data_IF_183842563985
#
_entry.id   IF_183842563985
#
_cell.length_a   1.000
_cell.length_b   1.000
_cell.length_c   1.000
_cell.angle_alpha   90.00
_cell.angle_beta   90.00
_cell.angle_gamma   90.00
#
_symmetry.space_group_name_H-M   'P 1'
#
loop_
_entity.id
_entity.type
_entity.pdbx_description
1 polymer ?
#
# COMPACT_ATOMS: atom_id res chain seq x y z
N UNK A 1 1.12 -12.71 -12.65
CA UNK A 1 -0.22 -12.93 -13.11
C UNK A 1 -0.62 -14.29 -14.16
N UNK A 2 0.18 -14.99 -15.10
CA UNK A 2 -0.43 -15.97 -16.05
C UNK A 2 -1.11 -16.67 -14.83
N UNK A 3 -1.04 -17.33 -13.95
CA UNK A 3 -2.01 -18.60 -12.75
C UNK A 3 -2.91 -17.29 -12.70
N UNK A 4 -2.37 -15.99 -12.32
CA UNK A 4 -3.84 -15.21 -11.45
C UNK A 4 -4.74 -14.81 -12.65
N UNK A 5 -4.83 -15.23 -13.75
CA UNK A 5 -5.41 -15.09 -14.82
C UNK A 5 -6.18 -16.01 -15.35
N UNK A 6 -5.99 -17.22 -14.65
CA UNK A 6 -6.45 -18.43 -15.36
C UNK A 6 -7.54 -18.58 -14.05
N UNK A 7 -7.19 -18.55 -12.97
CA UNK A 7 -8.35 -18.10 -11.50
C UNK A 7 -9.16 -17.00 -11.77
N UNK A 8 -8.97 -15.55 -12.13
CA UNK A 8 -10.14 -14.74 -12.93
C UNK A 8 -10.97 -15.02 -13.96
N UNK A 9 -10.45 -15.55 -14.86
CA UNK A 9 -10.99 -16.58 -16.11
C UNK A 9 -12.21 -17.55 -15.66
N UNK A 10 -11.72 -18.31 -14.78
CA UNK A 10 -13.06 -19.65 -13.87
C UNK A 10 -14.04 -18.80 -13.11
N UNK A 11 -13.62 -17.85 -12.38
CA UNK A 11 -14.56 -16.69 -11.61
C UNK A 11 -15.25 -16.10 -12.46
N UNK A 12 -15.02 -15.45 -13.58
CA UNK A 12 -15.82 -14.45 -14.34
C UNK A 12 -16.60 -15.81 -15.26
N UNK A 13 -16.00 -16.64 -15.29
CA UNK A 13 -17.29 -17.92 -16.48
C UNK A 13 -18.41 -18.58 -15.52
N UNK A 14 -18.20 -18.32 -14.56
CA UNK A 14 -19.05 -18.49 -13.28
C UNK A 14 -20.05 -16.95 -12.90
N UNK A 15 -20.05 -16.54 -13.50
CA UNK A 15 -20.57 -14.97 -13.59
C UNK A 15 -20.28 -13.79 -12.24
N UNK A 16 -19.19 -14.05 -12.19
CA UNK A 16 -18.11 -12.87 -11.67
C UNK A 16 -18.62 -11.82 -12.04
N UNK A 17 -18.41 -10.43 -11.95
CA UNK A 17 -18.71 -9.15 -12.83
C UNK A 17 -17.13 -8.54 -12.49
N UNK A 18 -17.15 -7.39 -13.87
CA UNK A 18 -15.75 -7.30 -13.94
C UNK A 18 -15.29 -6.46 -12.53
N UNK A 19 -16.70 -5.63 -12.41
CA UNK A 19 -16.69 -4.74 -11.20
C UNK A 19 -16.28 -5.54 -9.58
N UNK A 20 -16.46 -6.62 -9.49
CA UNK A 20 -16.32 -7.26 -8.38
C UNK A 20 -14.82 -7.60 -8.34
N UNK A 21 -14.08 -8.48 -9.50
CA UNK A 21 -12.96 -8.24 -9.65
C UNK A 21 -12.06 -7.05 -9.70
N UNK A 22 -12.25 -5.99 -9.96
CA UNK A 22 -11.79 -4.91 -9.96
C UNK A 22 -11.98 -4.38 -8.31
N UNK A 23 -12.76 -4.26 -7.82
CA UNK A 23 -12.89 -4.12 -6.22
C UNK A 23 -12.36 -4.95 -5.39
N UNK A 24 -12.27 -5.99 -5.95
CA UNK A 24 -11.27 -7.47 -4.77
C UNK A 24 -9.80 -6.61 -4.65
N UNK A 25 -9.16 -6.49 -6.06
CA UNK A 25 -7.67 -5.67 -6.90
C UNK A 25 -7.46 -4.97 -5.48
N UNK A 26 -8.75 -3.77 -5.83
CA UNK A 26 -8.31 -2.52 -4.96
C UNK A 26 -8.32 -2.57 -3.58
N UNK A 27 -9.05 -3.26 -3.17
CA UNK A 27 -9.07 -3.80 -1.80
C UNK A 27 -7.56 -4.51 -1.33
N UNK A 28 -7.28 -5.37 -2.12
CA UNK A 28 -5.76 -5.67 -1.61
C UNK A 28 -4.71 -4.22 -1.98
N UNK A 29 -4.94 -3.78 -2.65
CA UNK A 29 -3.95 -2.53 -2.66
C UNK A 29 -4.44 -1.74 -1.85
N UNK A 30 -5.36 -1.36 -1.41
CA UNK A 30 -5.30 -0.37 -0.06
C UNK A 30 -5.01 -1.35 1.14
N UNK A 31 -5.30 -2.54 1.28
CA UNK A 31 -4.37 -3.05 2.53
C UNK A 31 -3.01 -3.09 2.45
N UNK A 32 -2.29 -3.18 1.61
CA UNK A 32 -1.11 -3.51 1.47
C UNK A 32 -0.76 -1.84 1.65
N UNK A 33 -1.40 -0.93 1.39
CA UNK A 33 -0.65 0.51 1.26
C UNK A 33 -1.05 1.20 2.57
N UNK A 34 -2.00 0.32 3.77
CA UNK A 34 -2.12 0.56 5.44
C UNK A 34 -0.87 -0.48 5.77
N UNK A 35 -1.14 -1.44 5.15
CA UNK A 35 -0.19 -2.12 6.23
C UNK A 35 1.44 -1.75 5.96
N UNK A 36 1.82 -1.21 4.94
CA UNK A 36 3.21 -0.57 4.30
C UNK A 36 3.04 0.89 4.75
N UNK A 37 2.08 1.49 5.03
CA UNK A 37 2.43 3.02 6.26
C UNK A 37 2.48 2.78 7.57
N UNK A 38 1.53 1.44 7.83
CA UNK A 38 1.71 1.18 10.05
C UNK A 38 3.02 1.27 9.95
N UNK A 39 3.59 -0.18 9.07
CA UNK A 39 4.87 -0.41 9.08
C UNK A 39 6.38 1.02 9.07
N UNK A 40 5.84 1.69 7.78
CA UNK A 40 6.32 2.73 7.63
C UNK A 40 6.63 3.99 8.87
N UNK A 41 5.73 4.10 9.42
CA UNK A 41 4.94 4.94 10.79
C UNK A 41 6.13 4.23 11.45
N UNK A 42 5.83 2.69 11.75
CA UNK A 42 6.78 2.55 12.72
C UNK A 42 8.05 2.45 12.54
N UNK A 43 8.71 2.47 11.92
CA UNK A 43 10.17 2.51 11.44
C UNK A 43 10.18 4.00 11.72
N UNK A 44 9.84 4.80 10.82
CA UNK A 44 9.89 6.36 11.69
C UNK A 44 9.74 6.66 13.03
N UNK A 45 8.91 5.99 13.89
CA UNK A 45 9.11 6.63 15.15
C UNK A 45 10.14 5.54 15.80
N UNK A 46 11.01 4.94 15.82
CA UNK A 46 12.43 4.06 15.66
C UNK A 46 12.77 4.61 15.56
N UNK A 47 13.17 5.23 14.39
CA UNK A 47 14.50 6.13 13.86
C UNK A 47 14.85 7.24 14.17
N UNK A 48 13.01 8.16 15.03
CA UNK A 48 13.39 9.48 15.37
C UNK A 48 14.03 9.23 16.95
N UNK A 49 13.21 8.23 17.36
CA UNK A 49 14.10 8.08 18.71
C UNK A 49 15.66 7.77 18.82
N UNK A 50 15.83 7.10 17.69
CA UNK A 50 17.16 6.88 17.47
C UNK A 50 18.38 8.11 17.33
N UNK A 51 17.71 8.60 16.98
CA UNK A 51 18.03 10.38 16.00
C UNK A 51 18.11 11.24 16.99
N UNK A 52 16.81 11.30 18.04
CA UNK A 52 17.41 12.04 19.41
C UNK A 52 18.11 11.70 20.25
N UNK A 53 18.89 10.21 20.49
CA UNK A 53 19.34 9.64 21.70
C UNK A 53 21.00 10.02 20.91
N UNK A 54 21.13 10.14 19.66
CA UNK A 54 22.46 10.19 19.02
C UNK A 54 22.61 11.54 19.33
N UNK A 55 21.78 12.45 18.68
CA UNK A 55 22.03 13.80 18.93
C UNK A 55 21.98 14.15 20.30
N UNK A 56 21.08 14.08 21.27
CA UNK A 56 21.03 14.56 22.81
C UNK A 56 22.26 14.41 22.85
N UNK A 57 22.93 13.89 22.97
CA UNK A 57 24.50 13.23 23.41
C UNK A 57 25.39 13.76 23.07
N UNK A 58 25.31 14.89 21.90
CA UNK A 58 26.11 15.82 21.10
C UNK A 58 26.07 17.29 21.31
N UNK A 59 24.21 17.91 21.55
CA UNK A 59 23.83 18.60 21.22
C UNK A 59 23.38 19.56 22.25
N UNK A 60 23.60 19.82 23.25
CA UNK A 60 23.81 20.68 24.67
C UNK A 60 24.81 21.76 24.12
N UNK A 61 25.20 21.71 22.82
CA UNK A 61 25.59 23.18 22.39
C UNK A 61 24.94 24.06 21.19
N UNK A 62 24.03 23.10 20.73
CA UNK A 62 22.96 23.77 19.36
C UNK A 62 22.10 24.67 19.74
N UNK A 63 21.66 24.76 21.07
CA UNK A 63 19.94 25.45 21.21
C UNK A 63 18.96 25.79 20.55
N UNK A 64 19.36 24.76 19.76
CA UNK A 64 17.98 24.08 18.65
C UNK A 64 17.45 23.16 19.38
N UNK A 65 16.42 22.75 20.08
CA UNK A 65 15.88 21.55 20.45
C UNK A 65 14.94 20.98 19.45
N UNK A 66 15.41 20.54 18.40
CA UNK A 66 15.11 20.18 17.38
C UNK A 66 14.33 18.82 18.16
N UNK A 67 13.25 18.82 18.62
CA UNK A 67 12.39 18.15 19.66
C UNK A 67 11.12 17.01 17.77
N UNK A 68 12.31 16.14 17.59
CA UNK A 68 11.50 15.24 16.57
C UNK A 68 10.35 14.75 16.72
N UNK A 69 9.11 15.64 17.17
CA UNK A 69 8.15 15.19 17.66
C UNK A 69 7.29 14.78 16.32
N UNK A 70 7.14 13.25 16.30
CA UNK A 70 6.05 12.65 15.72
C UNK A 70 4.58 12.96 16.06
N UNK A 71 4.42 13.87 15.18
CA UNK A 71 2.74 14.69 15.73
C UNK A 71 1.69 13.85 14.61
N UNK A 72 0.27 13.73 15.77
CA UNK A 72 -0.39 12.99 15.20
C UNK A 72 -1.32 13.18 13.97
N UNK A 73 -0.38 14.41 13.46
CA UNK A 73 -1.07 15.39 12.06
C UNK A 73 -0.25 14.61 10.84
N UNK A 74 1.04 14.44 10.94
CA UNK A 74 2.02 13.87 10.23
C UNK A 74 2.06 12.25 10.25
N UNK A 75 1.68 11.58 11.14
CA UNK A 75 1.01 10.11 10.99
C UNK A 75 0.09 10.18 10.40
N UNK A 76 -1.04 10.41 10.57
CA UNK A 76 -2.23 10.59 9.72
C UNK A 76 -1.92 10.89 8.17
N UNK A 77 -1.23 11.91 8.06
CA UNK A 77 -0.89 12.31 6.72
C UNK A 77 -0.59 11.18 5.63
N UNK A 78 0.47 11.09 6.77
CA UNK A 78 1.79 9.26 6.05
C UNK A 78 0.83 8.44 5.58
N UNK A 79 -0.18 7.80 6.89
CA UNK A 79 -1.19 7.10 6.28
C UNK A 79 -2.00 7.07 5.39
N UNK A 80 -2.38 8.57 5.00
CA UNK A 80 -3.61 8.78 3.85
C UNK A 80 -2.60 8.73 2.62
N UNK A 81 -1.22 9.38 2.93
CA UNK A 81 -0.51 8.82 1.17
C UNK A 81 0.06 7.37 1.07
N UNK A 82 -0.11 6.92 2.36
CA UNK A 82 0.29 5.40 2.01
C UNK A 82 -0.92 4.93 1.23
N UNK A 83 -2.25 5.19 1.92
CA UNK A 83 -3.21 4.86 1.21
C UNK A 83 -3.69 4.93 0.01
N UNK A 84 -3.40 6.15 -0.33
CA UNK A 84 -3.57 6.62 -1.43
C UNK A 84 -2.86 6.00 -2.79
N UNK A 85 -1.53 5.81 -2.49
CA UNK A 85 -0.41 5.37 -3.18
C UNK A 85 -0.83 3.44 -3.35
N UNK A 86 -0.78 2.82 -2.61
CA UNK A 86 -1.61 1.81 -2.14
C UNK A 86 -2.80 1.93 -3.66
N UNK A 87 -3.79 2.19 -3.80
CA UNK A 87 -4.88 2.53 -4.73
C UNK A 87 -4.76 2.86 -5.48
N UNK A 88 -3.58 3.78 -5.95
CA UNK A 88 -3.38 4.34 -7.19
C UNK A 88 -2.33 3.11 -7.77
N UNK A 89 -1.64 2.71 -7.02
CA UNK A 89 -0.47 1.83 -7.71
C UNK A 89 -1.30 0.08 -8.10
N UNK A 90 -2.39 -0.24 -7.25
CA UNK A 90 -3.79 -1.54 -7.57
C UNK A 90 -4.67 -1.34 -8.78
N UNK A 91 -4.42 0.49 -9.25
CA UNK A 91 -5.66 0.78 -10.55
C UNK A 91 -5.38 0.18 -11.43
N UNK A 92 -3.90 -0.15 -12.05
CA UNK A 92 -3.96 -0.45 -13.38
C UNK A 92 -3.88 -1.99 -13.18
N UNK A 93 -3.17 -2.99 -12.41
CA UNK A 93 -3.34 -3.95 -12.66
C UNK A 93 -5.17 -4.68 -11.90
N UNK A 94 -5.60 -4.37 -11.57
CA UNK A 94 -6.90 -4.04 -10.98
C UNK A 94 -7.85 -4.03 -12.32
N UNK A 95 -7.45 -2.51 -12.94
CA UNK A 95 -7.89 -2.15 -14.37
C UNK A 95 -7.79 -3.50 -15.65
N UNK A 96 -6.83 -4.08 -15.63
CA UNK A 96 -6.22 -5.13 -16.70
C UNK A 96 -6.73 -6.56 -16.06
N UNK A 97 -6.80 -6.69 -14.81
CA UNK A 97 -7.47 -7.70 -14.27
C UNK A 97 -9.14 -7.89 -14.76
N UNK A 98 -9.81 -7.33 -14.64
CA UNK A 98 -10.77 -6.69 -14.99
C UNK A 98 -11.76 -7.22 -16.20
N UNK A 99 -10.58 -7.11 -17.07
CA UNK A 99 -10.85 -7.22 -18.69
C UNK A 99 -10.30 -8.24 -19.27
N UNK A 100 -9.86 -9.36 -18.18
CA UNK A 100 -9.51 -10.41 -18.90
C UNK A 100 -10.53 -11.38 -19.44
N UNK A 101 -10.83 -11.93 -20.61
CA UNK A 101 -11.98 -12.39 -21.13
C UNK A 101 -11.70 -13.72 -20.30
N UNK A 102 -12.76 -14.44 -20.61
CA UNK A 102 -13.24 -16.35 -19.99
C UNK A 102 -12.49 -17.09 -21.36
N UNK A 103 -12.63 -16.27 -22.37
CA UNK A 103 -12.25 -17.29 -23.81
C UNK A 103 -10.70 -17.26 -23.82
N UNK A 104 -10.00 -16.19 -23.68
CA UNK A 104 -8.44 -15.84 -23.37
C UNK A 104 -8.01 -16.71 -22.61
N UNK A 105 -8.56 -16.69 -21.49
CA UNK A 105 -8.15 -17.65 -20.21
C UNK A 105 -7.85 -19.12 -20.19
N UNK A 106 -8.95 -20.14 -21.27
CA UNK A 106 -9.39 -20.73 -21.56
C UNK A 106 -8.18 -21.52 -22.76
N UNK A 107 -8.12 -20.69 -23.68
CA UNK A 107 -7.69 -20.41 -25.60
C UNK A 107 -5.86 -20.45 -25.11
N UNK A 108 -5.29 -20.48 -23.72
CA UNK A 108 -3.94 -20.18 -23.60
C UNK A 108 -3.46 -21.69 -22.73
N UNK A 109 -3.73 -22.77 -23.50
CA UNK A 109 -3.83 -24.30 -23.29
C UNK A 109 -2.89 -24.17 -24.68
#
# INVERSE_FOLDING_TARGET
MRERTKEIGTLKALGFSNWNVMQQFMYEGLYIGLIGGAIGLGIAAVSASVFSTWLFNTGETLGTSVSTAVTMEAMLLGLGVAAIAGAVGSLYPAWRASRVSPMEALRNE
#
